data_IF_927651814997
#
_entry.id   IF_927651814997
#
_cell.length_a   1.000
_cell.length_b   1.000
_cell.length_c   1.000
_cell.angle_alpha   90.00
_cell.angle_beta   90.00
_cell.angle_gamma   90.00
#
_symmetry.space_group_name_H-M   'P 1'
#
loop_
_entity.id
_entity.type
_entity.pdbx_description
1 polymer ?
#
# COMPACT_ATOMS: atom_id res chain seq x y z
N UNK A 1 -12.92 12.04 -17.71
CA UNK A 1 -13.27 10.39 -17.18
C UNK A 1 -14.82 10.41 -16.60
N UNK A 2 -14.60 10.54 -15.39
CA UNK A 2 -16.22 11.32 -14.46
C UNK A 2 -16.69 11.91 -15.25
N UNK A 3 -17.03 12.51 -15.56
CA UNK A 3 -17.64 13.44 -16.61
C UNK A 3 -18.80 12.50 -17.92
N UNK A 4 -17.47 12.26 -18.59
CA UNK A 4 -18.00 11.00 -19.77
C UNK A 4 -18.69 9.95 -18.97
N UNK A 5 -18.95 9.51 -17.77
CA UNK A 5 -19.07 8.44 -17.00
C UNK A 5 -19.91 8.34 -16.27
N UNK A 6 -20.58 9.74 -16.22
CA UNK A 6 -22.23 10.22 -16.06
C UNK A 6 -21.81 10.29 -14.32
N UNK A 7 -20.58 10.26 -13.62
CA UNK A 7 -20.36 10.41 -11.79
C UNK A 7 -20.61 12.18 -11.95
N UNK A 8 -20.37 12.92 -13.14
CA UNK A 8 -20.16 14.64 -12.41
C UNK A 8 -20.64 15.19 -13.68
N UNK A 9 -21.68 16.17 -13.60
CA UNK A 9 -21.95 16.94 -14.67
C UNK A 9 -20.81 17.58 -15.13
N UNK A 10 -21.01 18.00 -16.35
CA UNK A 10 -20.13 19.37 -16.91
C UNK A 10 -19.61 20.25 -16.02
N UNK A 11 -20.88 20.66 -15.33
CA UNK A 11 -20.96 22.38 -14.50
C UNK A 11 -19.67 22.16 -13.44
N UNK A 12 -19.69 20.86 -12.95
CA UNK A 12 -18.81 20.64 -11.68
C UNK A 12 -17.39 20.86 -12.26
N UNK A 13 -16.96 21.13 -13.16
CA UNK A 13 -15.46 21.41 -13.72
C UNK A 13 -15.22 22.55 -14.68
N UNK A 14 -16.13 23.68 -14.02
CA UNK A 14 -16.28 25.33 -14.59
C UNK A 14 -15.17 25.53 -14.33
N UNK A 15 -14.74 25.39 -13.39
CA UNK A 15 -13.80 26.56 -12.57
C UNK A 15 -13.14 25.85 -12.06
N UNK A 16 -12.17 25.41 -12.62
CA UNK A 16 -10.48 24.98 -11.99
C UNK A 16 -9.98 25.80 -11.74
N UNK A 17 -9.26 25.70 -10.37
CA UNK A 17 -8.17 26.40 -10.01
C UNK A 17 -6.74 26.35 -11.31
N UNK A 18 -6.18 27.33 -11.07
CA UNK A 18 -5.40 28.13 -11.91
C UNK A 18 -3.78 26.88 -11.18
N UNK A 19 -3.49 25.69 -11.55
CA UNK A 19 -2.48 24.67 -10.83
C UNK A 19 -1.43 25.11 -12.20
N UNK A 20 -0.33 24.86 -11.30
CA UNK A 20 1.01 24.61 -12.25
C UNK A 20 1.08 24.20 -13.73
N UNK A 21 1.22 24.12 -14.90
CA UNK A 21 1.98 23.54 -15.67
C UNK A 21 2.88 22.31 -15.95
N UNK A 22 4.13 23.05 -15.10
CA UNK A 22 5.33 22.45 -14.94
C UNK A 22 5.81 21.53 -13.62
N UNK A 23 4.90 21.87 -12.58
CA UNK A 23 4.77 21.08 -11.25
C UNK A 23 3.29 21.10 -10.66
N UNK A 24 3.19 19.82 -9.90
CA UNK A 24 2.65 19.38 -8.68
C UNK A 24 2.47 20.08 -7.25
N UNK A 25 1.61 21.22 -7.40
CA UNK A 25 1.26 21.39 -6.00
C UNK A 25 0.10 20.30 -5.48
N UNK A 26 0.94 19.76 -4.55
CA UNK A 26 -0.20 18.65 -3.81
C UNK A 26 -1.30 19.13 -2.98
N UNK A 27 -0.84 20.01 -2.21
CA UNK A 27 -2.19 20.80 -1.12
C UNK A 27 -3.38 21.28 -2.23
N UNK A 28 -3.15 21.99 -3.15
CA UNK A 28 -4.51 22.35 -3.40
C UNK A 28 -4.76 21.43 -4.39
N UNK A 29 -4.21 20.83 -5.17
CA UNK A 29 -5.30 19.23 -6.08
C UNK A 29 -5.61 18.55 -4.94
N UNK A 30 -5.69 17.61 -3.96
CA UNK A 30 -6.02 17.39 -3.02
C UNK A 30 -7.21 17.90 -2.74
N UNK A 31 -6.92 19.10 -2.09
CA UNK A 31 -8.41 19.70 -1.88
C UNK A 31 -9.40 19.97 -2.84
N UNK A 32 -9.09 20.34 -4.16
CA UNK A 32 -10.19 20.46 -5.33
C UNK A 32 -10.33 19.01 -5.88
N UNK A 33 -9.56 18.02 -6.19
CA UNK A 33 -9.92 16.91 -6.45
C UNK A 33 -10.85 15.94 -5.03
N UNK A 34 -10.81 16.22 -4.07
CA UNK A 34 -12.00 15.83 -2.90
C UNK A 34 -12.73 16.33 -3.11
N UNK A 35 -13.00 17.56 -3.25
CA UNK A 35 -14.26 18.34 -3.27
C UNK A 35 -15.45 17.86 -4.69
N UNK A 36 -14.48 17.21 -5.61
CA UNK A 36 -15.25 16.66 -6.61
C UNK A 36 -15.58 14.96 -6.26
N UNK A 37 -14.57 14.31 -6.34
CA UNK A 37 -14.93 12.72 -5.42
C UNK A 37 -16.23 13.18 -4.79
N UNK A 38 -16.10 14.07 -3.48
CA UNK A 38 -17.34 14.58 -2.60
C UNK A 38 -18.65 14.75 -3.60
N UNK A 39 -18.50 15.32 -4.48
CA UNK A 39 -19.55 15.74 -5.44
C UNK A 39 -19.93 14.55 -6.47
N UNK A 40 -18.84 13.58 -6.72
CA UNK A 40 -19.26 12.08 -7.63
C UNK A 40 -20.47 11.30 -6.99
N UNK A 41 -19.42 11.09 -5.62
CA UNK A 41 -20.07 10.33 -4.55
C UNK A 41 -21.47 10.22 -4.54
N UNK A 42 -21.96 11.48 -3.94
CA UNK A 42 -23.50 12.34 -3.86
C UNK A 42 -24.60 12.21 -4.99
N UNK A 43 -23.63 12.25 -6.49
CA UNK A 43 -23.95 11.91 -7.27
C UNK A 43 -24.41 10.75 -8.05
N UNK A 44 -23.49 9.60 -7.28
CA UNK A 44 -23.54 8.31 -7.63
C UNK A 44 -25.07 7.66 -6.61
N UNK A 45 -24.53 8.21 -5.40
CA UNK A 45 -25.71 7.61 -4.53
C UNK A 45 -27.41 7.92 -5.01
N UNK A 46 -27.29 8.71 -5.88
CA UNK A 46 -28.98 9.55 -6.03
C UNK A 46 -29.41 9.14 -7.05
N UNK A 47 -28.20 9.12 -8.03
CA UNK A 47 -28.61 9.41 -9.37
C UNK A 47 -27.67 7.75 -10.23
N UNK A 48 -27.24 7.29 -9.38
CA UNK A 48 -26.20 6.00 -10.28
C UNK A 48 -27.19 5.30 -10.96
N UNK A 49 -26.29 4.71 -12.20
CA UNK A 49 -27.02 3.82 -12.93
C UNK A 49 -27.30 2.39 -12.25
N UNK A 50 -28.24 1.59 -13.04
CA UNK A 50 -28.15 -0.18 -12.64
C UNK A 50 -26.99 -0.37 -12.34
N UNK A 51 -26.27 -0.15 -14.22
CA UNK A 51 -25.10 -1.19 -14.61
C UNK A 51 -24.11 -0.64 -13.53
N UNK A 52 -24.04 0.55 -13.34
CA UNK A 52 -23.06 1.12 -12.35
C UNK A 52 -22.74 0.94 -10.77
N UNK A 53 -24.08 0.32 -10.65
CA UNK A 53 -24.19 0.01 -9.16
C UNK A 53 -24.07 -1.44 -8.95
N UNK A 54 -24.01 -2.48 -10.12
CA UNK A 54 -23.70 -3.56 -10.03
C UNK A 54 -22.30 -3.72 -10.35
N UNK A 55 -21.54 -2.90 -11.14
CA UNK A 55 -20.21 -2.80 -11.11
C UNK A 55 -19.46 -2.71 -9.57
N UNK A 56 -20.00 -1.78 -9.17
CA UNK A 56 -19.41 -1.00 -7.75
C UNK A 56 -20.06 -2.20 -6.70
N UNK A 57 -20.90 -2.67 -6.89
CA UNK A 57 -21.06 -3.99 -5.39
C UNK A 57 -20.25 -5.02 -6.06
N UNK A 58 -19.74 -5.40 -7.68
CA UNK A 58 -19.07 -6.45 -7.87
C UNK A 58 -17.47 -6.47 -7.36
N UNK A 59 -17.21 -5.00 -7.38
CA UNK A 59 -15.82 -4.64 -7.27
C UNK A 59 -15.77 -4.60 -5.80
N UNK A 60 -16.90 -4.24 -5.20
CA UNK A 60 -16.54 -4.24 -3.52
C UNK A 60 -17.02 -5.78 -2.76
N UNK A 61 -17.73 -6.52 -3.81
CA UNK A 61 -17.41 -8.24 -3.46
C UNK A 61 -15.82 -9.03 -3.81
N UNK A 62 -15.29 -8.56 -4.96
CA UNK A 62 -14.28 -9.18 -5.04
C UNK A 62 -12.72 -8.63 -4.51
N UNK A 63 -13.40 -7.47 -4.03
CA UNK A 63 -11.52 -6.80 -3.58
C UNK A 63 -12.10 -6.92 -1.84
N UNK A 64 -12.79 -7.48 -1.13
CA UNK A 64 -13.46 -7.35 0.36
C UNK A 64 -12.34 -7.41 1.07
N UNK A 65 -11.30 -8.49 0.62
CA UNK A 65 -10.53 -8.82 1.37
C UNK A 65 -8.99 -7.72 2.01
N UNK A 66 -8.77 -6.59 1.07
CA UNK A 66 -8.42 -5.35 1.36
C UNK A 66 -9.30 -4.37 1.27
N UNK A 67 -10.48 -4.35 1.08
CA UNK A 67 -11.34 -3.04 0.89
C UNK A 67 -12.26 -2.70 1.79
N UNK A 68 -12.27 -3.92 2.62
CA UNK A 68 -13.17 -3.50 3.93
C UNK A 68 -12.47 -2.84 4.91
N UNK A 69 -11.18 -3.30 5.04
CA UNK A 69 -10.14 -2.85 6.20
C UNK A 69 -9.85 -1.42 5.72
N UNK A 70 -9.12 -1.55 4.30
CA UNK A 70 -8.60 -0.19 4.13
C UNK A 70 -9.93 0.91 3.92
N UNK A 71 -10.94 0.90 3.78
CA UNK A 71 -12.10 1.65 4.04
C UNK A 71 -12.62 2.19 5.30
N UNK A 72 -12.72 1.22 6.27
CA UNK A 72 -13.13 1.40 7.36
C UNK A 72 -11.49 2.33 7.85
N UNK A 73 -10.31 1.65 7.83
CA UNK A 73 -9.24 2.27 8.26
C UNK A 73 -9.15 4.32 7.92
N UNK A 74 -9.90 4.10 6.66
CA UNK A 74 -9.22 5.61 5.76
C UNK A 74 -10.44 6.15 6.91
N UNK A 75 -11.92 5.43 7.09
CA UNK A 75 -13.22 6.89 7.53
C UNK A 75 -12.87 6.75 9.25
N UNK A 76 -12.02 6.03 10.12
CA UNK A 76 -11.86 5.84 11.21
C UNK A 76 -10.57 6.96 11.42
N UNK A 77 -9.79 7.10 10.94
CA UNK A 77 -8.73 7.71 10.54
C UNK A 77 -9.28 9.05 10.37
N UNK A 78 -9.98 9.71 9.33
CA UNK A 78 -10.38 10.92 9.02
C UNK A 78 -10.92 11.18 10.33
N UNK A 79 -12.00 10.24 10.77
CA UNK A 79 -12.95 10.95 12.08
C UNK A 79 -11.92 11.32 13.20
N UNK A 80 -10.52 10.84 13.45
CA UNK A 80 -9.51 10.92 14.36
C UNK A 80 -8.71 12.03 13.77
N UNK A 81 -8.71 12.46 12.58
CA UNK A 81 -7.71 13.31 12.04
C UNK A 81 -7.25 14.72 13.04
N UNK A 82 -8.24 15.08 13.59
CA UNK A 82 -7.98 16.78 14.22
C UNK A 82 -7.21 15.98 15.52
N UNK A 83 -6.64 14.54 16.30
CA UNK A 83 -6.29 14.00 17.61
C UNK A 83 -4.83 13.05 16.87
N UNK A 84 -3.77 13.60 16.85
CA UNK A 84 -2.85 13.23 16.56
C UNK A 84 -2.57 13.04 15.13
N UNK A 85 -2.84 13.58 14.36
CA UNK A 85 -3.15 13.12 12.33
C UNK A 85 -3.76 11.72 11.98
N UNK A 86 -4.61 11.35 13.86
CA UNK A 86 -5.34 10.07 13.15
C UNK A 86 -4.71 8.24 13.52
N UNK A 87 -3.66 8.64 13.65
CA UNK A 87 -2.62 7.40 13.99
C UNK A 87 -2.76 5.84 14.44
N UNK A 88 -3.42 5.26 13.69
CA UNK A 88 -4.38 4.14 14.37
C UNK A 88 -4.21 3.81 15.79
N UNK A 89 -2.99 3.92 16.80
CA UNK A 89 -3.19 3.26 17.79
C UNK A 89 -3.52 4.25 18.89
N UNK A 90 -3.99 5.34 18.80
CA UNK A 90 -3.95 6.22 19.42
C UNK A 90 -5.85 7.18 19.36
N UNK A 91 -6.22 6.09 18.52
CA UNK A 91 -7.85 5.77 18.37
C UNK A 91 -8.28 5.12 20.09
N UNK A 92 -9.78 5.40 19.93
CA UNK A 92 -10.19 4.24 21.26
C UNK A 92 -9.48 3.21 21.28
N UNK A 93 -8.99 2.40 22.34
CA UNK A 93 -8.71 1.19 22.15
C UNK A 93 -9.26 -0.04 21.80
N UNK A 94 -10.56 -0.05 21.64
CA UNK A 94 -11.75 -0.97 21.34
C UNK A 94 -11.15 -0.90 19.32
N UNK A 95 -11.64 0.22 18.91
CA UNK A 95 -11.38 0.28 17.31
C UNK A 95 -9.94 -0.05 17.32
N UNK A 96 -9.17 0.21 17.76
CA UNK A 96 -7.43 0.16 17.98
C UNK A 96 -7.55 -1.21 17.48
N UNK A 97 -7.71 -1.99 18.84
CA UNK A 97 -7.11 -3.78 18.60
C UNK A 97 -8.29 -4.23 17.95
N UNK A 98 -9.50 -3.59 17.53
CA UNK A 98 -10.48 -4.07 16.65
C UNK A 98 -11.07 -4.88 16.98
N UNK A 99 -11.95 -4.62 18.10
CA UNK A 99 -12.59 -5.54 18.50
C UNK A 99 -14.23 -5.65 18.20
N UNK A 100 -14.43 -7.06 18.24
CA UNK A 100 -15.66 -6.94 16.49
C UNK A 100 -16.98 -6.04 17.01
N UNK A 101 -17.32 -5.92 18.61
CA UNK A 101 -18.48 -4.83 18.61
C UNK A 101 -18.23 -3.50 18.16
N UNK A 102 -16.91 -3.33 18.32
CA UNK A 102 -16.45 -2.11 18.01
C UNK A 102 -16.04 -1.58 16.27
N UNK A 103 -15.81 -2.62 16.00
CA UNK A 103 -15.28 -2.58 14.39
C UNK A 103 -17.20 -2.78 14.48
N UNK A 104 -18.05 -3.19 14.20
CA UNK A 104 -19.71 -3.33 13.57
C UNK A 104 -19.88 -1.47 14.09
N UNK A 105 -19.78 -1.31 15.38
CA UNK A 105 -20.19 -0.15 15.70
C UNK A 105 -19.49 1.30 14.83
N UNK A 106 -18.69 0.89 14.54
CA UNK A 106 -17.73 2.24 13.77
C UNK A 106 -18.13 2.22 12.10
N UNK A 107 -18.08 0.76 11.80
CA UNK A 107 -18.74 0.65 10.58
C UNK A 107 -19.91 0.93 9.93
N UNK A 108 -21.31 0.97 11.27
CA UNK A 108 -22.55 1.63 11.12
C UNK A 108 -22.61 3.02 11.09
N UNK A 109 -21.85 3.99 12.15
CA UNK A 109 -21.01 5.17 12.54
C UNK A 109 -21.05 5.76 11.22
N UNK A 110 -20.12 5.01 10.54
CA UNK A 110 -19.15 5.67 9.37
C UNK A 110 -19.51 5.35 8.21
N UNK A 111 -20.40 4.27 8.09
CA UNK A 111 -20.98 3.92 6.47
C UNK A 111 -21.14 4.14 5.65
N UNK A 112 -21.72 5.83 5.12
CA UNK A 112 -21.41 7.00 4.28
C UNK A 112 -19.76 6.88 3.59
N UNK A 113 -18.84 7.26 4.77
CA UNK A 113 -17.58 7.76 4.35
C UNK A 113 -16.54 5.94 4.10
N UNK A 114 -17.11 4.88 4.49
CA UNK A 114 -16.67 3.91 3.81
C UNK A 114 -17.21 3.37 2.78
N UNK A 115 -18.39 3.35 2.20
CA UNK A 115 -19.21 3.16 0.97
C UNK A 115 -18.03 4.30 0.00
N UNK A 116 -17.91 6.19 0.62
CA UNK A 116 -17.23 6.76 -0.80
C UNK A 116 -16.21 5.98 -0.26
N UNK A 117 -14.97 6.30 0.28
CA UNK A 117 -13.32 5.45 -0.01
C UNK A 117 -13.54 4.72 -0.78
N UNK A 118 -14.66 3.64 -0.76
CA UNK A 118 -14.82 2.13 -1.49
C UNK A 118 -15.01 3.02 -3.01
N UNK A 119 -15.72 3.37 -3.28
CA UNK A 119 -16.25 4.06 -4.28
C UNK A 119 -15.30 4.72 -5.03
N UNK A 120 -14.36 5.18 -4.75
CA UNK A 120 -12.94 6.08 -4.62
C UNK A 120 -11.83 4.98 -5.60
N UNK A 121 -11.90 4.06 -4.26
CA UNK A 121 -10.98 2.57 -5.09
C UNK A 121 -11.52 2.28 -6.82
N UNK A 122 -13.19 1.93 -6.18
CA UNK A 122 -13.52 1.23 -7.83
C UNK A 122 -13.07 1.96 -8.60
N UNK A 123 -13.52 3.37 -9.09
CA UNK A 123 -13.04 4.55 -10.06
C UNK A 123 -11.80 4.78 -10.28
N UNK A 124 -10.96 4.06 -8.96
CA UNK A 124 -9.41 4.08 -9.58
C UNK A 124 -9.14 2.65 -10.61
N UNK A 125 -9.31 1.73 -9.88
CA UNK A 125 -9.33 0.53 -10.52
C UNK A 125 -9.88 0.37 -11.84
N UNK A 126 -11.31 0.84 -12.18
CA UNK A 126 -11.83 1.14 -13.59
C UNK A 126 -11.07 1.94 -14.69
N UNK A 127 -10.64 2.93 -14.05
CA UNK A 127 -9.84 3.73 -15.04
C UNK A 127 -7.95 3.33 -15.17
N UNK A 128 -7.41 2.64 -13.84
CA UNK A 128 -6.56 2.48 -13.88
C UNK A 128 -6.25 0.93 -14.50
N UNK A 129 -6.85 -0.31 -14.82
CA UNK A 129 -7.17 -1.04 -15.29
C UNK A 129 -7.81 -0.75 -17.08
N UNK A 130 -8.27 0.09 -17.12
CA UNK A 130 -8.17 0.18 -18.74
C UNK A 130 -7.39 1.10 -19.47
N UNK A 131 -6.62 1.72 -18.43
CA UNK A 131 -5.24 2.50 -19.57
C UNK A 131 -4.27 1.29 -19.04
N UNK A 132 -3.87 0.19 -18.27
CA UNK A 132 -3.33 -0.94 -18.43
C UNK A 132 -3.25 -1.74 -20.19
N UNK A 133 -4.90 -1.87 -19.85
CA UNK A 133 -5.41 -2.88 -21.62
C UNK A 133 -5.24 -1.94 -22.33
N UNK A 134 -5.66 -0.74 -22.20
CA UNK A 134 -5.05 0.25 -23.58
C UNK A 134 -3.41 -0.01 -24.62
N UNK A 135 -2.21 -0.29 -23.26
CA UNK A 135 -0.63 -0.17 -23.05
C UNK A 135 -0.55 -1.70 -23.72
N UNK A 136 -1.37 -2.37 -22.71
CA UNK A 136 -1.26 -3.95 -23.54
C UNK A 136 -1.52 -4.09 -24.66
N UNK A 137 -2.55 -3.80 -25.30
CA UNK A 137 -3.30 -4.12 -26.61
C UNK A 137 -2.07 -3.32 -27.50
N UNK A 138 -1.07 -2.69 -27.16
CA UNK A 138 0.13 -2.32 -28.09
C UNK A 138 1.03 -2.41 -27.46
N UNK A 139 1.31 -3.84 -27.37
CA UNK A 139 2.41 -4.19 -26.61
C UNK A 139 3.48 -3.62 -25.80
N UNK A 140 2.61 -2.82 -25.32
CA UNK A 140 3.58 -1.82 -23.97
C UNK A 140 3.46 -2.20 -22.52
N UNK A 141 4.43 -2.67 -21.63
CA UNK A 141 4.41 -3.16 -20.57
C UNK A 141 4.46 -1.74 -19.25
N UNK A 142 3.94 -2.21 -18.27
CA UNK A 142 3.61 -1.41 -16.99
C UNK A 142 4.49 -1.90 -16.04
N UNK A 143 5.63 -1.16 -15.78
CA UNK A 143 6.31 -1.73 -14.77
C UNK A 143 5.92 -0.50 -13.31
N UNK A 144 5.45 -1.70 -12.40
CA UNK A 144 4.93 -1.00 -11.40
C UNK A 144 6.01 -1.27 -10.23
N UNK A 145 6.06 -0.63 -8.95
CA UNK A 145 7.08 -0.69 -7.84
C UNK A 145 6.20 -1.00 -6.82
N UNK A 146 7.03 -1.68 -5.52
CA UNK A 146 6.46 -2.70 -4.51
C UNK A 146 8.05 -1.91 -3.61
N UNK A 147 7.52 -1.16 -2.58
CA UNK A 147 8.28 -0.95 -1.50
C UNK A 147 8.20 -2.29 -0.63
N UNK A 148 9.35 -2.46 -0.18
CA UNK A 148 9.89 -3.99 0.22
C UNK A 148 8.68 -3.43 2.05
N UNK A 149 8.96 -2.52 2.64
CA UNK A 149 7.74 -2.65 4.06
C UNK A 149 6.69 -1.59 3.50
N UNK A 150 6.14 -1.54 4.66
CA UNK A 150 4.51 -0.56 4.41
C UNK A 150 4.94 0.44 5.71
N UNK A 151 3.70 1.73 5.28
CA UNK A 151 3.94 2.57 6.66
C UNK A 151 3.54 2.31 8.14
N UNK A 152 3.34 2.41 9.25
CA UNK A 152 3.14 1.77 10.35
C UNK A 152 1.90 2.66 10.51
N UNK A 153 1.78 3.59 9.92
CA UNK A 153 0.19 4.17 9.77
C UNK A 153 -0.74 3.98 8.55
N UNK A 154 -0.96 2.57 8.51
CA UNK A 154 -2.04 2.40 7.36
C UNK A 154 -2.59 0.90 7.64
N UNK A 155 -3.83 0.93 6.78
CA UNK A 155 -4.22 -0.38 6.97
C UNK A 155 -3.68 -1.97 7.13
N UNK A 156 -3.09 -1.80 6.65
CA UNK A 156 -1.86 -2.66 6.44
C UNK A 156 -1.40 -3.41 7.94
N UNK A 157 -1.03 -2.28 8.39
CA UNK A 157 -0.35 -2.92 9.63
C UNK A 157 -1.51 -3.22 10.81
N UNK A 158 -2.58 -1.86 11.02
CA UNK A 158 -3.51 -2.40 11.63
C UNK A 158 -4.75 -3.86 11.44
N UNK A 159 -4.58 -3.87 10.31
CA UNK A 159 -5.29 -4.86 10.03
C UNK A 159 -4.83 -6.40 10.62
N UNK A 160 -4.05 -6.36 10.60
CA UNK A 160 -2.59 -7.14 10.12
C UNK A 160 -1.44 -7.00 11.35
N UNK A 161 -1.58 -6.72 12.48
CA UNK A 161 -1.00 -6.41 13.45
C UNK A 161 -0.13 -7.55 14.19
N UNK A 162 -0.24 -8.75 14.17
CA UNK A 162 1.02 -9.62 14.77
C UNK A 162 1.52 -10.34 13.54
N UNK A 163 1.46 -9.99 12.39
CA UNK A 163 2.54 -9.78 11.61
C UNK A 163 3.89 -9.01 11.29
N UNK A 164 3.58 -8.35 12.33
CA UNK A 164 4.14 -6.73 12.61
C UNK A 164 5.40 -7.08 14.15
N UNK A 165 6.44 -6.60 14.33
CA UNK A 165 6.97 -6.44 15.62
C UNK A 165 6.39 -4.99 15.81
N UNK A 166 5.33 -5.43 17.19
CA UNK A 166 4.52 -4.17 17.68
C UNK A 166 4.70 -4.98 18.99
N UNK A 167 4.40 -3.17 20.23
CA UNK A 167 4.11 -3.64 21.12
C UNK A 167 2.77 -3.71 21.42
N UNK A 168 2.08 -4.34 22.87
CA UNK A 168 0.40 -4.24 23.36
C UNK A 168 -0.27 -2.90 22.83
N UNK A 169 0.59 -1.96 23.12
CA UNK A 169 -0.23 -0.71 22.71
C UNK A 169 -0.23 -0.66 21.37
N UNK A 170 0.26 -1.51 20.54
CA UNK A 170 0.59 -1.15 19.05
C UNK A 170 1.64 -0.31 18.14
N UNK A 171 2.52 0.04 19.34
CA UNK A 171 3.49 1.00 18.90
C UNK A 171 4.43 0.15 18.55
N UNK A 172 5.84 0.79 17.62
CA UNK A 172 6.62 -0.30 16.85
C UNK A 172 7.39 -1.05 17.71
N UNK A 173 8.14 -2.15 17.73
CA UNK A 173 9.32 -2.27 18.55
C UNK A 173 10.38 -2.23 18.01
N UNK A 174 10.46 -2.47 16.60
CA UNK A 174 11.90 -2.24 15.64
C UNK A 174 11.33 -1.55 14.38
N UNK A 175 11.89 -1.13 13.76
CA UNK A 175 11.87 -0.17 12.36
C UNK A 175 13.08 -0.77 11.36
N UNK A 176 12.53 -0.51 10.40
CA UNK A 176 13.76 -0.31 9.75
C UNK A 176 14.27 0.50 8.72
N UNK A 177 15.20 0.61 8.12
CA UNK A 177 16.39 1.27 7.98
C UNK A 177 17.20 1.05 7.18
N UNK A 178 18.44 1.70 7.11
CA UNK A 178 20.14 1.07 6.63
C UNK A 178 20.93 1.62 7.72
N UNK A 179 22.12 0.59 7.88
CA UNK A 179 22.94 1.37 8.36
C UNK A 179 23.94 2.39 7.85
N UNK A 180 24.83 2.94 8.70
CA UNK A 180 25.99 3.61 7.87
C UNK A 180 26.97 3.33 7.06
N UNK A 181 26.89 4.28 5.93
CA UNK A 181 27.64 3.86 4.95
C UNK A 181 28.33 4.96 4.38
N UNK A 182 29.52 5.34 3.83
CA UNK A 182 30.09 6.11 3.06
C UNK A 182 29.34 7.49 2.41
N UNK A 183 28.26 7.09 2.09
CA UNK A 183 26.88 8.05 1.80
C UNK A 183 26.45 8.95 2.92
N UNK A 184 26.39 8.26 3.72
CA UNK A 184 25.70 8.38 5.20
C UNK A 184 26.03 8.33 6.31
N UNK A 185 26.51 9.04 7.20
CA UNK A 185 27.27 9.18 8.36
C UNK A 185 26.38 8.18 9.17
N UNK A 186 25.34 8.39 9.39
CA UNK A 186 23.89 7.78 10.34
C UNK A 186 23.28 7.15 9.87
N UNK A 187 23.65 6.62 8.47
CA UNK A 187 22.69 5.74 7.83
C UNK A 187 21.16 6.15 7.59
N UNK A 188 19.52 5.49 7.48
CA UNK A 188 18.85 6.10 7.56
C UNK A 188 18.06 5.23 7.97
N UNK A 189 16.99 6.04 8.83
CA UNK A 189 15.79 5.63 9.52
C UNK A 189 14.93 5.78 8.67
N UNK A 190 13.80 5.17 8.33
CA UNK A 190 12.77 4.90 7.35
C UNK A 190 10.82 4.93 8.18
N UNK A 191 11.53 4.23 9.36
CA UNK A 191 10.02 4.44 10.69
C UNK A 191 8.96 3.35 9.85
N UNK A 192 9.27 2.55 9.08
CA UNK A 192 8.51 1.52 9.14
C UNK A 192 8.32 0.27 9.68
N UNK A 193 7.29 -0.13 10.15
CA UNK A 193 7.44 -1.44 11.39
C UNK A 193 8.00 -2.53 10.58
N UNK A 194 8.81 -3.64 10.85
CA UNK A 194 9.41 -4.73 10.79
C UNK A 194 8.47 -5.95 10.82
N UNK A 195 8.50 -6.93 9.58
CA UNK A 195 8.13 -8.26 9.75
C UNK A 195 8.20 -9.02 10.70
N UNK A 196 7.14 -9.74 10.75
CA UNK A 196 7.72 -11.23 11.55
C UNK A 196 7.74 -12.20 10.86
N UNK A 197 8.80 -12.58 10.02
CA UNK A 197 8.53 -13.33 8.81
C UNK A 197 8.65 -14.81 9.38
N UNK A 198 8.84 -15.37 10.58
CA UNK A 198 8.79 -16.52 10.87
C UNK A 198 7.22 -16.76 11.53
N UNK A 199 6.17 -15.99 11.85
CA UNK A 199 4.96 -15.65 11.79
C UNK A 199 4.35 -15.80 10.15
N UNK A 200 4.58 -14.71 9.65
CA UNK A 200 4.31 -15.25 8.26
C UNK A 200 4.56 -16.21 7.58
N UNK A 201 5.45 -16.93 7.88
CA UNK A 201 5.69 -18.70 7.43
C UNK A 201 4.96 -19.57 7.56
N UNK A 202 4.03 -19.56 8.97
CA UNK A 202 3.37 -20.46 9.35
C UNK A 202 1.88 -20.58 8.43
N UNK A 203 1.59 -19.35 8.05
CA UNK A 203 0.70 -19.42 6.67
C UNK A 203 1.07 -19.38 5.56
N UNK A 204 1.87 -19.66 4.84
CA UNK A 204 2.66 -19.82 3.46
C UNK A 204 2.91 -18.20 3.10
N UNK A 205 3.23 -17.42 3.72
CA UNK A 205 3.41 -15.79 3.71
C UNK A 205 2.24 -15.31 2.99
N UNK A 206 0.97 -15.78 3.11
CA UNK A 206 -0.21 -15.78 2.39
C UNK A 206 -0.81 -14.20 2.14
N UNK A 207 -0.23 -12.56 3.30
CA UNK A 207 -0.21 -11.94 3.28
C UNK A 207 0.37 -11.08 2.08
N UNK A 208 2.19 -11.45 1.75
CA UNK A 208 2.27 -11.01 0.81
C UNK A 208 2.38 -12.01 -0.10
N UNK A 209 1.37 -13.35 -0.47
CA UNK A 209 0.81 -13.81 -1.41
C UNK A 209 0.02 -12.82 -2.26
N UNK A 210 -0.96 -11.96 -1.53
CA UNK A 210 -2.24 -11.44 -1.70
C UNK A 210 -1.70 -10.07 -2.44
N UNK A 211 -0.51 -9.53 -1.72
CA UNK A 211 -0.12 -8.21 -1.61
C UNK A 211 0.60 -8.17 -3.02
N UNK A 212 1.57 -9.32 -3.44
CA UNK A 212 2.25 -9.33 -4.91
C UNK A 212 0.65 -9.44 -6.03
N UNK A 213 -0.06 -10.40 -5.77
CA UNK A 213 -1.19 -10.64 -6.64
C UNK A 213 -1.78 -9.22 -6.81
N UNK A 214 -1.96 -8.57 -6.07
CA UNK A 214 -2.58 -7.58 -6.42
C UNK A 214 -1.82 -5.97 -7.41
N UNK A 215 -0.70 -6.21 -7.08
CA UNK A 215 0.56 -5.61 -7.56
C UNK A 215 0.51 -6.05 -9.00
N UNK A 216 0.67 -7.35 -9.25
CA UNK A 216 0.60 -7.94 -10.51
C UNK A 216 -0.64 -7.87 -11.37
N UNK A 217 -1.92 -7.61 -10.58
CA UNK A 217 -2.94 -6.86 -11.31
C UNK A 217 -3.09 -5.52 -11.85
N UNK A 218 -2.11 -4.57 -10.92
CA UNK A 218 -1.99 -3.54 -11.15
C UNK A 218 -0.69 -3.18 -12.43
N UNK A 219 0.05 -3.87 -12.80
CA UNK A 219 1.23 -3.83 -13.37
C UNK A 219 1.89 -5.12 -14.33
N UNK A 220 2.49 -5.27 -14.76
CA UNK A 220 2.93 -6.30 -15.98
C UNK A 220 4.42 -6.67 -15.53
N UNK A 221 5.03 -5.38 -14.95
CA UNK A 221 6.26 -6.32 -13.93
C UNK A 221 6.14 -5.53 -13.00
N UNK A 222 7.05 -5.83 -12.11
CA UNK A 222 6.86 -5.06 -10.51
C UNK A 222 8.34 -5.12 -10.30
N UNK A 223 9.07 -3.73 -9.89
CA UNK A 223 10.41 -3.64 -9.06
C UNK A 223 9.98 -3.45 -7.81
N UNK A 224 10.47 -4.55 -6.54
CA UNK A 224 10.41 -4.55 -5.46
C UNK A 224 11.76 -3.47 -4.70
N UNK A 225 11.07 -2.53 -4.37
CA UNK A 225 12.58 -1.77 -4.01
C UNK A 225 13.11 -2.78 -2.23
N UNK A 226 14.23 -2.56 -2.35
CA UNK A 226 15.11 -2.97 -0.94
C UNK A 226 15.09 -4.36 -0.95
N UNK A 227 14.85 -5.09 -2.31
CA UNK A 227 15.05 -6.50 -2.36
C UNK A 227 16.40 -6.83 -1.46
N UNK A 228 16.95 -6.65 -1.00
CA UNK A 228 18.06 -7.11 -0.25
C UNK A 228 17.57 -7.44 0.89
N UNK A 229 16.26 -6.83 1.62
CA UNK A 229 15.78 -6.58 2.56
C UNK A 229 15.04 -8.43 2.88
N UNK A 230 15.11 -9.13 1.97
CA UNK A 230 14.62 -10.48 1.80
C UNK A 230 15.21 -11.19 1.95
N UNK A 231 16.88 -11.41 1.68
CA UNK A 231 18.25 -11.70 2.31
C UNK A 231 18.43 -11.57 3.95
N UNK A 232 18.40 -9.99 3.96
CA UNK A 232 18.76 -9.87 5.75
C UNK A 232 18.55 -8.45 5.65
N UNK A 233 17.72 -7.91 6.56
CA UNK A 233 17.52 -6.11 7.02
C UNK A 233 17.66 -5.65 8.09
N UNK A 234 17.77 -4.33 8.02
CA UNK A 234 18.62 -3.81 9.06
C UNK A 234 17.49 -3.63 10.54
N UNK A 235 17.62 -3.99 11.97
CA UNK A 235 16.75 -3.57 12.32
C UNK A 235 17.34 -2.57 13.42
N UNK A 236 16.59 -1.56 13.55
CA UNK A 236 16.78 -0.20 14.72
C UNK A 236 15.28 -0.48 15.93
N UNK A 237 16.10 -0.72 17.09
CA UNK A 237 15.03 -0.47 18.26
C UNK A 237 14.26 0.85 17.95
N UNK A 238 13.00 0.83 17.98
CA UNK A 238 12.39 1.92 17.51
C UNK A 238 12.30 3.37 18.54
N UNK A 239 13.15 3.12 19.76
CA UNK A 239 13.38 4.31 20.55
C UNK A 239 14.59 5.12 20.00
N UNK A 240 15.57 4.60 18.94
CA UNK A 240 16.64 5.67 18.81
C UNK A 240 16.41 6.27 17.38
N UNK A 241 17.15 7.38 17.66
CA UNK A 241 16.69 8.48 17.23
C UNK A 241 17.40 8.31 15.77
N UNK A 242 18.54 7.70 15.14
CA UNK A 242 18.84 7.88 14.03
C UNK A 242 19.43 5.84 13.71
N UNK A 243 20.09 5.43 12.37
CA UNK A 243 19.86 3.96 12.42
C UNK A 243 21.66 3.42 12.50
N UNK A 244 22.31 4.24 13.32
CA UNK A 244 23.57 3.57 13.74
C UNK A 244 23.70 2.12 14.96
N UNK A 245 22.27 2.52 15.47
CA UNK A 245 22.55 1.41 16.56
C UNK A 245 21.21 0.17 16.05
N UNK A 246 21.91 -0.91 15.88
CA UNK A 246 20.85 -1.90 15.00
C UNK A 246 21.64 -3.17 14.45
N UNK A 247 21.09 -3.78 14.06
CA UNK A 247 21.59 -5.13 13.44
C UNK A 247 21.64 -5.92 12.27
N UNK A 248 21.90 -6.29 11.33
CA UNK A 248 21.66 -7.41 10.37
C UNK A 248 20.83 -8.45 11.08
N UNK A 249 19.39 -8.61 10.56
CA UNK A 249 18.42 -9.73 10.83
C UNK A 249 18.11 -10.48 9.56
N UNK A 250 18.48 -11.78 9.66
CA UNK A 250 18.16 -12.84 8.70
C UNK A 250 16.71 -12.60 8.27
N UNK A 251 16.42 -12.61 6.66
CA UNK A 251 15.07 -12.36 6.29
C UNK A 251 14.48 -13.68 5.44
N UNK A 252 13.40 -13.97 4.96
CA UNK A 252 12.97 -15.01 4.67
C UNK A 252 13.58 -15.87 3.85
N UNK A 253 14.17 -15.60 2.62
CA UNK A 253 15.01 -15.75 1.80
C UNK A 253 14.57 -16.72 0.24
N UNK A 254 14.87 -18.08 0.26
CA UNK A 254 14.67 -18.26 -0.67
C UNK A 254 13.17 -18.96 -0.46
N UNK A 255 12.79 -19.25 0.58
CA UNK A 255 11.57 -20.31 0.98
C UNK A 255 10.51 -19.07 0.69
N UNK A 256 10.59 -17.82 0.84
CA UNK A 256 9.85 -16.94 0.41
C UNK A 256 9.31 -17.22 -0.74
N UNK A 257 10.28 -16.52 -1.67
CA UNK A 257 9.92 -16.77 -2.78
C UNK A 257 9.25 -18.09 -3.72
N UNK A 258 10.06 -19.49 -3.12
CA UNK A 258 9.47 -20.73 -3.69
C UNK A 258 7.76 -20.75 -3.54
N UNK A 259 7.56 -20.09 -2.32
CA UNK A 259 6.29 -19.81 -2.12
C UNK A 259 5.31 -18.99 -2.86
N UNK A 260 5.88 -18.09 -3.05
CA UNK A 260 5.70 -16.54 -3.68
C UNK A 260 5.13 -17.59 -5.48
N UNK A 261 6.37 -18.70 -5.96
CA UNK A 261 6.29 -19.14 -7.26
C UNK A 261 5.43 -20.52 -7.33
N UNK A 262 4.94 -20.91 -6.12
CA UNK A 262 4.30 -22.23 -6.18
C UNK A 262 2.71 -21.72 -5.94
N UNK A 263 2.66 -20.33 -5.41
CA UNK A 263 1.14 -19.57 -5.37
C UNK A 263 0.42 -18.59 -6.87
N UNK A 264 1.57 -17.86 -7.23
CA UNK A 264 1.36 -17.26 -8.07
C UNK A 264 1.87 -17.62 -9.42
N UNK A 265 2.55 -18.62 -9.84
CA UNK A 265 3.28 -18.95 -11.04
C UNK A 265 4.79 -18.28 -11.37
N UNK A 266 4.53 -17.37 -12.52
CA UNK A 266 5.83 -16.82 -12.64
C UNK A 266 5.67 -15.22 -11.90
N UNK A 267 6.67 -15.12 -11.93
CA UNK A 267 7.20 -13.78 -11.10
C UNK A 267 7.56 -13.27 -11.87
N UNK A 268 7.45 -11.97 -12.29
CA UNK A 268 8.07 -10.68 -13.28
C UNK A 268 8.39 -9.93 -12.84
N UNK A 269 9.59 -9.91 -12.14
CA UNK A 269 9.89 -9.25 -10.72
C UNK A 269 11.31 -8.43 -11.24
N UNK A 270 11.14 -7.16 -10.97
CA UNK A 270 12.37 -6.45 -10.83
C UNK A 270 13.28 -6.23 -9.78
N UNK A 271 14.75 -7.17 -9.44
CA UNK A 271 14.88 -6.90 -7.86
C UNK A 271 15.97 -5.61 -8.03
N UNK A 272 15.76 -4.68 -7.18
CA UNK A 272 16.34 -3.23 -6.73
C UNK A 272 17.52 -3.78 -6.11
N UNK A 273 18.82 -4.02 -6.47
CA UNK A 273 19.96 -4.57 -5.65
C UNK A 273 21.05 -3.38 -5.65
N UNK A 274 20.87 -2.27 -5.35
CA UNK A 274 22.05 -0.96 -5.73
C UNK A 274 22.69 -0.90 -3.98
N UNK A 275 23.26 0.11 -3.73
CA UNK A 275 24.04 0.08 -2.77
C UNK A 275 24.81 -1.19 -2.47
N UNK A 276 25.56 -1.33 -1.12
CA UNK A 276 26.46 -2.29 -0.91
C UNK A 276 25.35 -3.80 -0.33
N UNK A 277 25.86 -4.52 -1.52
CA UNK A 277 25.12 -5.75 -1.73
C UNK A 277 26.08 -6.99 -1.80
N UNK A 278 25.40 -8.05 -1.17
CA UNK A 278 26.32 -9.06 -0.45
C UNK A 278 26.18 -10.03 -1.57
N UNK A 279 27.36 -11.14 -1.67
CA UNK A 279 26.85 -11.99 -2.40
C UNK A 279 25.91 -13.01 -1.98
N UNK A 280 25.00 -13.24 -0.89
CA UNK A 280 23.82 -14.17 -0.35
C UNK A 280 22.51 -13.63 -1.43
N UNK A 281 22.68 -12.48 -1.26
CA UNK A 281 21.74 -10.92 -1.56
C UNK A 281 21.84 -11.49 -4.07
N UNK A 282 23.27 -11.75 -4.07
CA UNK A 282 23.00 -11.31 -5.52
C UNK A 282 22.67 -13.27 -5.91
N UNK A 283 23.05 -14.06 -5.20
CA UNK A 283 22.42 -15.96 -5.09
C UNK A 283 21.13 -15.60 -5.09
N UNK A 284 20.42 -15.03 -4.08
CA UNK A 284 19.09 -15.30 -3.65
C UNK A 284 18.19 -14.40 -5.06
N UNK A 285 18.57 -13.29 -6.01
CA UNK A 285 18.44 -12.89 -7.02
C UNK A 285 18.16 -14.30 -8.20
N UNK A 286 19.39 -14.41 -8.34
CA UNK A 286 20.01 -15.43 -9.90
C UNK A 286 19.18 -16.47 -9.38
N UNK A 287 19.20 -16.44 -8.07
CA UNK A 287 18.19 -18.39 -7.99
C UNK A 287 16.73 -18.34 -8.81
N UNK A 288 15.89 -17.17 -8.92
CA UNK A 288 14.96 -17.05 -9.46
C UNK A 288 15.05 -15.96 -10.90
N UNK A 289 16.04 -16.03 -11.06
CA UNK A 289 16.22 -15.35 -12.46
C UNK A 289 15.62 -14.15 -12.47
N UNK A 290 15.71 -13.15 -11.33
CA UNK A 290 15.00 -12.08 -11.35
C UNK A 290 16.24 -10.74 -11.91
N UNK A 291 16.02 -9.95 -13.05
CA UNK A 291 16.61 -8.78 -13.28
C UNK A 291 17.27 -7.57 -11.95
N UNK A 292 18.65 -7.88 -11.67
CA UNK A 292 18.86 -6.54 -11.16
C UNK A 292 18.87 -5.19 -11.66
N UNK A 293 19.17 -4.39 -11.10
CA UNK A 293 19.91 -2.44 -11.92
C UNK A 293 20.73 -2.28 -11.92
N UNK A 294 21.48 -1.48 -12.50
CA UNK A 294 22.51 -1.11 -13.10
C UNK A 294 22.23 0.41 -13.37
N UNK A 295 22.76 1.58 -12.70
CA UNK A 295 22.37 3.29 -13.32
C UNK A 295 23.87 3.88 -13.67
N UNK A 296 23.75 4.63 -14.84
CA UNK A 296 24.52 4.55 -15.24
C UNK A 296 25.68 6.28 -15.03
N UNK A 297 24.65 6.78 -13.97
CA UNK A 297 25.12 8.44 -13.25
C UNK A 297 26.23 8.46 -12.96
#
# INVERSE_FOLDING_TARGET
KLIADGYLPVAAVQYVPPFPTLEVDYGPVIAYKNSLFAQAHRHFQKAGTAVQRTAFTQFCEEQAFWLDDFALFMAVKNHHADHEGGVWNTWPTDIARREPAAMQQWSAKLADEIERHKFLQFLFFEQWLALKQYANDRDIKVIGDIPIFVAYDSADVWANPDLFYLHEDGSPEFIAGVPPDYFSATGQRWGNPLYRWARMAQDDFSWWVKRLQMTFTQADIVRIDHFRGFDAYWEIPAEEPTAIVGRWVKGPGIDFFQKMREQLGDLPIIAEDLGVITETVRTLRDQFNFPGMKILQ
#
